data_IF_324794528777
#
_entry.id   IF_324794528777
#
_cell.length_a   1.000
_cell.length_b   1.000
_cell.length_c   1.000
_cell.angle_alpha   90.00
_cell.angle_beta   90.00
_cell.angle_gamma   90.00
#
_symmetry.space_group_name_H-M   'P 1'
#
loop_
_entity.id
_entity.type
_entity.pdbx_description
1 polymer ?
#
# COMPACT_ATOMS: atom_id res chain seq x y z
N UNK A 1 -30.53 -10.23 10.39
CA UNK A 1 -28.85 -9.38 9.98
C UNK A 1 -28.11 -10.74 11.06
N UNK A 2 -27.56 -11.42 10.31
CA UNK A 2 -26.32 -12.87 10.64
C UNK A 2 -25.57 -12.40 12.14
N UNK A 3 -25.70 -13.17 13.20
CA UNK A 3 -24.83 -12.66 14.56
C UNK A 3 -23.10 -12.48 13.60
N UNK A 4 -22.95 -13.14 12.75
CA UNK A 4 -21.65 -12.56 12.58
C UNK A 4 -21.21 -11.66 11.64
N UNK A 5 -22.11 -10.83 11.09
CA UNK A 5 -22.45 -9.51 10.77
C UNK A 5 -22.28 -8.77 11.82
N UNK A 6 -23.11 -8.57 12.69
CA UNK A 6 -23.53 -7.84 14.03
C UNK A 6 -21.60 -7.74 14.47
N UNK A 7 -21.14 -8.72 14.99
CA UNK A 7 -19.64 -9.29 15.54
C UNK A 7 -18.83 -8.73 14.28
N UNK A 8 -18.88 -8.59 13.36
CA UNK A 8 -17.76 -7.99 12.19
C UNK A 8 -18.06 -6.45 12.54
N UNK A 9 -19.12 -5.71 12.51
CA UNK A 9 -19.21 -4.81 13.17
C UNK A 9 -18.61 -4.01 14.21
N UNK A 10 -18.80 -4.48 15.27
CA UNK A 10 -18.55 -4.20 16.68
C UNK A 10 -17.20 -4.43 16.63
N UNK A 11 -16.39 -5.36 16.33
CA UNK A 11 -15.16 -5.50 16.01
C UNK A 11 -14.44 -4.33 15.19
N UNK A 12 -14.98 -3.92 13.80
CA UNK A 12 -14.83 -3.14 13.40
C UNK A 12 -14.77 -1.50 14.05
N UNK A 13 -15.56 -1.30 14.87
CA UNK A 13 -15.61 -0.12 15.68
C UNK A 13 -14.54 -0.03 16.75
N UNK A 14 -14.55 -0.98 17.04
CA UNK A 14 -13.07 -1.40 18.67
C UNK A 14 -12.35 -0.97 17.87
N UNK A 15 -11.56 -1.90 16.44
CA UNK A 15 -10.14 -1.75 16.17
C UNK A 15 -10.14 -0.39 15.37
N UNK A 16 -11.00 0.50 15.17
CA UNK A 16 -11.31 1.49 14.11
C UNK A 16 -11.09 2.71 15.82
N UNK A 17 -11.73 2.59 16.69
CA UNK A 17 -11.30 3.61 17.83
C UNK A 17 -10.08 3.30 18.40
N UNK A 18 -9.66 2.07 18.27
CA UNK A 18 -8.17 1.66 19.30
C UNK A 18 -7.02 1.97 18.27
N UNK A 19 -7.08 2.26 16.96
CA UNK A 19 -6.51 2.45 15.82
C UNK A 19 -6.46 4.05 15.35
N UNK A 20 -7.53 4.51 16.02
CA UNK A 20 -7.46 6.13 15.41
C UNK A 20 -6.85 7.19 15.43
N UNK A 21 -5.77 7.49 17.19
CA UNK A 21 -5.05 7.82 17.07
C UNK A 21 -3.50 7.53 16.62
N UNK A 22 -3.44 6.36 15.72
CA UNK A 22 -2.10 5.51 15.89
C UNK A 22 -1.74 6.50 14.56
N UNK A 23 -0.57 6.72 14.59
CA UNK A 23 0.08 8.24 13.39
C UNK A 23 -0.35 9.39 13.72
N UNK A 24 -1.42 9.87 14.54
CA UNK A 24 -1.70 11.77 14.38
C UNK A 24 -0.38 12.39 15.03
N UNK A 25 0.76 12.11 15.71
CA UNK A 25 1.82 11.85 15.88
C UNK A 25 3.04 12.08 14.82
N UNK A 26 2.61 11.51 13.65
CA UNK A 26 3.35 11.36 12.61
C UNK A 26 4.32 12.93 12.08
N UNK A 27 2.99 13.85 12.39
CA UNK A 27 3.21 15.50 11.82
C UNK A 27 4.34 15.57 12.89
N UNK A 28 4.72 15.38 13.58
CA UNK A 28 5.74 15.85 14.40
C UNK A 28 7.36 15.35 14.43
N UNK A 29 7.92 14.04 13.60
CA UNK A 29 8.77 13.56 13.42
C UNK A 29 9.51 14.68 12.75
N UNK A 30 10.97 15.29 13.69
CA UNK A 30 11.13 16.11 13.56
C UNK A 30 12.53 15.00 12.45
N UNK A 31 12.79 15.30 11.41
CA UNK A 31 13.63 13.77 10.83
C UNK A 31 14.99 15.18 10.40
N UNK A 32 16.30 14.32 11.17
CA UNK A 32 17.37 15.29 10.39
C UNK A 32 17.74 14.85 9.08
N UNK A 33 17.71 16.00 8.76
CA UNK A 33 17.68 16.57 7.39
C UNK A 33 19.19 16.29 6.98
N UNK A 34 20.16 16.51 7.91
CA UNK A 34 21.61 16.85 7.95
C UNK A 34 22.32 15.67 6.83
N UNK A 35 21.85 14.90 6.93
CA UNK A 35 22.08 13.12 6.16
C UNK A 35 21.51 13.03 5.12
N UNK A 36 21.95 12.78 3.96
CA UNK A 36 21.60 11.99 2.57
C UNK A 36 20.99 10.56 2.77
N UNK A 37 19.44 11.09 2.74
CA UNK A 37 18.76 9.78 3.37
C UNK A 37 18.57 8.80 1.75
N UNK A 38 18.87 7.65 2.15
CA UNK A 38 19.00 6.46 1.27
C UNK A 38 17.78 5.68 1.55
N UNK A 39 17.22 4.87 0.73
CA UNK A 39 15.85 4.32 0.69
C UNK A 39 16.25 3.09 -0.24
N UNK A 40 16.62 2.05 0.41
CA UNK A 40 16.80 0.63 -0.12
C UNK A 40 15.13 -0.35 0.31
N UNK A 41 14.79 -0.55 1.07
CA UNK A 41 13.42 -1.16 1.37
C UNK A 41 12.58 0.09 1.81
N UNK A 42 11.24 -0.46 1.67
CA UNK A 42 9.65 0.26 1.28
C UNK A 42 8.44 -1.36 1.54
N UNK A 43 8.07 -1.05 2.53
CA UNK A 43 7.09 -1.56 2.61
C UNK A 43 5.90 -0.78 1.99
N UNK A 44 5.00 -1.28 1.10
CA UNK A 44 3.39 -0.77 0.73
C UNK A 44 2.17 -1.42 1.21
N UNK A 45 1.53 -0.95 2.73
CA UNK A 45 0.36 -1.66 3.23
C UNK A 45 -0.77 -1.24 2.76
N UNK A 46 -1.60 -2.38 1.96
CA UNK A 46 -2.93 -2.06 1.01
C UNK A 46 -3.62 -3.90 2.09
N UNK A 47 -3.87 -3.95 2.99
CA UNK A 47 -4.39 -4.99 3.50
C UNK A 47 -6.09 -5.49 3.01
N UNK A 48 -6.11 -5.30 1.74
CA UNK A 48 -7.41 -5.59 1.08
C UNK A 48 -7.14 -7.31 0.13
N UNK A 49 -8.79 -7.52 -0.25
CA UNK A 49 -8.31 -8.66 -0.74
C UNK A 49 -9.08 -8.95 -1.99
N UNK A 50 -9.55 -7.30 -2.96
CA UNK A 50 -10.06 -7.73 -4.03
C UNK A 50 -8.90 -7.10 -5.17
N UNK A 51 -8.98 -7.57 -5.72
CA UNK A 51 -8.09 -7.80 -7.16
C UNK A 51 -8.63 -6.18 -7.88
N UNK A 52 -9.15 -5.65 -7.88
CA UNK A 52 -9.36 -4.43 -8.37
C UNK A 52 -8.45 -3.25 -7.66
N UNK A 53 -8.66 -3.37 -6.20
CA UNK A 53 -8.54 -2.53 -4.81
C UNK A 53 -6.51 -2.47 -5.14
N UNK A 54 -6.23 -4.02 -5.36
CA UNK A 54 -4.89 -4.38 -5.53
C UNK A 54 -3.62 -3.38 -6.53
N UNK A 55 -5.37 -3.55 -7.90
CA UNK A 55 -4.22 -2.96 -9.23
C UNK A 55 -4.69 -1.64 -8.98
N UNK A 56 -5.62 -1.07 -8.25
CA UNK A 56 -5.11 0.84 -7.70
C UNK A 56 -4.27 1.06 -6.67
N UNK A 57 -3.37 0.08 -6.50
CA UNK A 57 -1.71 0.58 -5.62
C UNK A 57 -0.66 0.96 -6.91
N UNK A 58 -0.83 -0.15 -8.09
CA UNK A 58 0.30 0.23 -9.02
C UNK A 58 0.37 1.31 -9.36
N UNK A 59 0.17 2.51 -9.60
CA UNK A 59 1.10 3.51 -9.70
C UNK A 59 1.65 4.12 -8.57
N UNK A 60 1.29 4.08 -7.68
CA UNK A 60 2.24 4.34 -5.88
C UNK A 60 2.98 3.76 -6.15
N UNK A 61 3.37 1.99 -6.46
CA UNK A 61 3.97 1.22 -6.91
C UNK A 61 5.17 1.73 -7.70
N UNK A 62 4.95 2.18 -9.22
CA UNK A 62 5.42 2.60 -10.14
C UNK A 62 6.00 4.28 -9.89
N UNK A 63 5.11 4.79 -8.42
CA UNK A 63 6.26 6.55 -8.31
C UNK A 63 7.05 6.15 -7.30
N UNK A 64 7.45 4.92 -6.76
CA UNK A 64 8.09 4.48 -5.53
C UNK A 64 9.71 4.06 -6.57
N UNK A 65 9.30 3.00 -7.49
CA UNK A 65 10.26 2.72 -8.41
C UNK A 65 10.87 3.90 -9.44
N UNK A 66 10.02 5.08 -9.40
CA UNK A 66 11.21 5.96 -10.35
C UNK A 66 11.62 7.12 -9.42
N UNK A 67 11.29 6.95 -8.10
CA UNK A 67 11.98 7.70 -6.98
C UNK A 67 13.31 7.39 -6.41
N UNK A 68 13.01 5.93 -6.38
CA UNK A 68 13.93 4.64 -5.38
C UNK A 68 14.49 3.66 -6.43
N UNK A 69 15.27 3.74 -7.22
CA UNK A 69 15.17 2.72 -8.97
C UNK A 69 15.90 1.76 -8.34
N UNK A 70 16.62 1.50 -7.13
CA UNK A 70 17.20 0.61 -6.84
C UNK A 70 16.29 -0.30 -5.45
N UNK A 71 15.53 0.22 -4.83
CA UNK A 71 14.93 -0.03 -4.10
C UNK A 71 14.08 -1.32 -4.22
N UNK A 72 13.91 -2.46 -3.29
CA UNK A 72 13.20 -3.52 -2.77
C UNK A 72 12.11 -3.05 -2.14
N UNK A 73 10.34 -3.63 -2.89
CA UNK A 73 9.18 -3.25 -2.21
C UNK A 73 8.82 -4.80 -1.78
N UNK A 74 8.86 -4.46 -0.23
CA UNK A 74 7.26 -5.68 0.11
C UNK A 74 5.77 -4.99 -0.14
N UNK A 75 5.23 -5.92 -0.06
CA UNK A 75 3.62 -5.83 -0.17
C UNK A 75 2.89 -6.54 0.62
N UNK A 76 2.21 -5.57 1.78
CA UNK A 76 1.29 -6.31 2.72
C UNK A 76 -0.25 -6.35 2.31
N UNK A 77 -0.60 -7.33 2.03
CA UNK A 77 -1.72 -7.14 1.43
C UNK A 77 -2.84 -8.81 2.02
N UNK A 78 -3.65 -8.41 1.77
CA UNK A 78 -5.04 -9.71 2.50
C UNK A 78 -5.33 -10.61 1.53
N UNK A 79 -4.87 -11.76 0.89
CA UNK A 79 -5.68 -13.02 0.73
C UNK A 79 -4.59 -12.92 -0.69
N UNK A 80 -4.22 -13.99 -1.27
CA UNK A 80 -3.46 -14.42 -2.55
C UNK A 80 -3.41 -14.21 -3.86
N UNK A 81 -4.19 -12.78 -4.11
CA UNK A 81 -4.04 -12.29 -5.30
C UNK A 81 -3.18 -11.66 -6.33
N UNK A 82 -2.31 -10.80 -4.84
CA UNK A 82 -1.68 -9.99 -5.43
C UNK A 82 -0.50 -10.49 -6.36
N UNK A 83 -0.05 -11.42 -6.24
CA UNK A 83 1.00 -12.08 -7.20
C UNK A 83 0.13 -11.94 -8.70
N UNK A 84 -1.23 -11.97 -8.95
CA UNK A 84 -1.68 -12.09 -10.29
C UNK A 84 -1.53 -11.14 -11.01
N UNK A 85 -0.90 -9.62 -10.32
CA UNK A 85 -0.96 -7.94 -10.85
C UNK A 85 0.55 -8.04 -10.92
N UNK A 86 1.24 -8.44 -9.43
CA UNK A 86 2.72 -7.73 -9.47
C UNK A 86 3.66 -9.16 -10.20
N UNK A 87 3.36 -9.87 -10.87
CA UNK A 87 4.24 -10.71 -11.36
C UNK A 87 5.13 -10.25 -11.56
N UNK A 88 5.13 -9.06 -12.40
CA UNK A 88 5.63 -8.40 -13.47
C UNK A 88 6.59 -7.15 -13.27
N UNK A 89 6.49 -6.78 -11.89
CA UNK A 89 7.05 -5.78 -11.38
C UNK A 89 8.38 -6.43 -10.32
N UNK A 90 9.84 -6.41 -10.95
CA UNK A 90 10.88 -6.69 -10.72
C UNK A 90 11.65 -6.04 -9.55
N UNK A 91 10.88 -4.70 -9.04
CA UNK A 91 10.91 -4.40 -7.41
C UNK A 91 10.38 -4.80 -6.63
N UNK A 92 9.33 -5.63 -6.78
CA UNK A 92 8.24 -6.09 -5.52
C UNK A 92 9.65 -7.56 -5.26
N UNK A 93 10.06 -7.68 -3.57
CA UNK A 93 10.91 -8.54 -3.36
C UNK A 93 9.82 -9.47 -2.72
N UNK A 94 9.22 -8.76 -1.66
CA UNK A 94 8.08 -9.87 -1.25
C UNK A 94 6.84 -9.68 -1.26
N UNK A 95 5.33 -10.45 -1.31
CA UNK A 95 4.40 -10.42 -1.05
C UNK A 95 3.91 -11.18 0.57
N UNK A 96 3.92 -10.28 1.37
CA UNK A 96 3.24 -11.21 2.63
C UNK A 96 1.70 -10.98 2.71
N UNK A 97 0.95 -11.80 2.74
CA UNK A 97 -0.28 -12.16 2.92
C UNK A 97 -0.88 -12.65 3.54
N UNK A 98 -1.86 -11.32 4.41
CA UNK A 98 -2.41 -11.86 5.51
C UNK A 98 -3.73 -12.66 4.98
N UNK A 99 -3.96 -13.35 6.11
CA UNK A 99 -4.80 -14.64 6.22
C UNK A 99 -6.37 -13.88 5.92
N UNK A 100 -6.79 -14.10 4.70
CA UNK A 100 -8.26 -13.71 4.97
C UNK A 100 -9.65 -14.12 5.84
N UNK A 101 -9.32 -14.92 6.56
CA UNK A 101 -10.19 -15.16 7.87
C UNK A 101 -9.08 -15.17 9.10
N UNK A 102 -9.24 -14.34 9.84
CA UNK A 102 -8.03 -14.50 10.67
C UNK A 102 -7.85 -15.50 12.01
N UNK A 103 -9.27 -16.02 12.24
CA UNK A 103 -9.71 -16.86 13.38
C UNK A 103 -9.98 -17.98 12.48
N UNK A 104 -9.55 -18.25 11.49
CA UNK A 104 -9.14 -19.82 10.90
C UNK A 104 -7.96 -20.55 11.35
N UNK A 105 -6.85 -19.40 11.29
CA UNK A 105 -5.46 -19.94 11.58
C UNK A 105 -5.09 -18.65 12.22
N UNK A 106 -5.33 -18.82 13.84
CA UNK A 106 -4.26 -17.91 14.30
C UNK A 106 -2.49 -17.68 13.76
N UNK A 107 -2.23 -19.12 14.05
CA UNK A 107 -0.86 -19.00 13.78
C UNK A 107 -0.02 -18.69 12.96
N UNK A 108 -0.72 -18.87 11.44
CA UNK A 108 -0.69 -18.40 10.35
C UNK A 108 -0.57 -16.74 10.54
N UNK A 109 -1.74 -15.73 11.37
CA UNK A 109 -2.02 -14.38 11.46
C UNK A 109 -0.76 -14.14 12.13
N UNK A 110 -0.80 -14.52 13.23
CA UNK A 110 0.57 -13.93 14.19
C UNK A 110 1.79 -14.06 13.44
N UNK A 111 2.51 -15.25 12.65
CA UNK A 111 3.43 -15.54 11.55
C UNK A 111 4.28 -14.11 11.07
N UNK A 112 2.54 -13.69 10.01
CA UNK A 112 2.75 -13.00 9.57
C UNK A 112 2.79 -11.28 9.99
N UNK A 113 2.41 -10.71 10.96
CA UNK A 113 2.36 -9.74 11.90
C UNK A 113 4.33 -10.01 12.89
N UNK A 114 4.71 -10.68 13.06
CA UNK A 114 6.25 -11.52 12.98
C UNK A 114 7.07 -11.04 12.05
N UNK A 115 7.20 -11.22 10.77
CA UNK A 115 7.40 -10.99 9.56
C UNK A 115 7.96 -9.62 9.36
N UNK A 116 6.41 -9.23 9.26
CA UNK A 116 6.50 -7.69 8.72
C UNK A 116 7.74 -6.98 10.62
N UNK A 117 7.70 -7.83 11.16
CA UNK A 117 8.61 -6.90 12.28
C UNK A 117 9.70 -6.85 12.53
N UNK A 118 10.03 -8.41 12.22
CA UNK A 118 11.53 -8.86 12.03
C UNK A 118 12.50 -7.80 10.86
N UNK A 119 11.82 -7.57 9.43
CA UNK A 119 12.16 -6.59 8.57
C UNK A 119 12.18 -5.30 8.98
N UNK A 120 13.23 -4.96 8.49
CA UNK A 120 14.16 -3.54 9.01
C UNK A 120 13.37 -2.68 7.28
N UNK A 121 12.91 -1.70 7.65
CA UNK A 121 12.42 -1.31 6.23
C UNK A 121 13.22 0.52 6.56
N UNK A 122 12.98 1.38 5.27
CA UNK A 122 13.61 2.78 5.58
C UNK A 122 12.41 3.34 5.52
N UNK A 123 11.33 3.19 4.85
CA UNK A 123 9.75 3.68 4.56
C UNK A 123 8.84 2.90 4.66
N UNK A 124 7.85 2.72 5.43
CA UNK A 124 6.50 2.02 5.36
C UNK A 124 5.38 3.41 5.03
N UNK A 125 4.54 2.78 4.17
CA UNK A 125 3.50 3.21 3.47
C UNK A 125 2.00 2.74 3.50
N UNK A 126 0.99 3.50 4.76
CA UNK A 126 -0.18 2.67 4.85
C UNK A 126 -1.09 3.74 3.57
N UNK A 127 -1.52 2.81 2.64
CA UNK A 127 -2.22 3.49 1.19
C UNK A 127 -3.45 3.62 1.71
N UNK A 128 -4.28 2.90 2.31
CA UNK A 128 -5.64 2.81 2.87
C UNK A 128 -6.25 3.84 4.31
N UNK A 129 -6.94 4.97 3.55
CA UNK A 129 -7.77 5.67 4.20
C UNK A 129 -8.23 4.91 5.73
N UNK A 130 -8.41 5.48 6.56
CA UNK A 130 -9.42 4.92 7.82
C UNK A 130 -8.85 3.06 8.04
N UNK A 131 -7.59 2.47 7.51
CA UNK A 131 -7.92 1.00 7.30
C UNK A 131 -7.02 0.73 8.99
N UNK A 132 -7.86 0.27 10.01
CA UNK A 132 -6.98 -0.08 11.01
C UNK A 132 -5.97 -1.11 11.18
N UNK A 133 -5.89 -2.23 10.02
CA UNK A 133 -4.91 -3.07 9.57
C UNK A 133 -4.12 -2.22 9.06
N UNK A 134 -4.04 -1.69 8.06
CA UNK A 134 -3.09 -0.79 7.12
C UNK A 134 -1.86 0.26 8.82
N UNK A 135 -2.90 0.92 9.94
CA UNK A 135 -1.94 1.75 10.39
C UNK A 135 -1.39 0.92 11.26
N UNK A 136 -2.16 -0.48 11.87
CA UNK A 136 -1.46 -1.29 12.91
C UNK A 136 0.00 -1.77 11.90
N UNK A 137 -0.36 -2.17 10.83
CA UNK A 137 1.13 -2.97 10.11
C UNK A 137 2.04 -1.60 9.84
N UNK A 138 1.84 -0.15 9.36
CA UNK A 138 2.85 0.90 10.02
C UNK A 138 3.50 0.89 11.24
N UNK A 139 2.78 0.81 12.19
CA UNK A 139 2.99 0.89 13.73
C UNK A 139 4.06 -0.24 13.88
N UNK A 140 3.76 -1.44 13.50
CA UNK A 140 4.39 -2.77 14.17
C UNK A 140 5.63 -2.59 13.37
N UNK A 141 5.75 -2.43 11.75
CA UNK A 141 6.48 -2.73 11.04
C UNK A 141 7.91 -2.15 11.36
N UNK A 142 9.11 -2.62 11.81
CA UNK A 142 10.19 -1.63 12.14
C UNK A 142 10.65 -1.15 10.95
N UNK A 143 10.69 0.51 11.04
CA UNK A 143 10.81 1.33 9.93
C UNK A 143 11.19 2.92 10.33
N UNK A 144 12.62 3.42 9.61
CA UNK A 144 12.98 5.00 10.16
C UNK A 144 11.51 5.74 9.83
N UNK A 145 11.26 5.43 8.81
CA UNK A 145 10.13 6.65 8.47
C UNK A 145 8.47 6.43 8.02
N UNK A 146 8.00 6.43 8.40
CA UNK A 146 6.21 6.06 8.47
C UNK A 146 5.54 6.76 7.81
N UNK A 147 4.54 6.49 7.16
CA UNK A 147 3.45 7.08 6.34
C UNK A 147 1.96 6.55 7.18
N UNK A 148 1.16 6.88 7.87
CA UNK A 148 0.02 6.10 8.19
C UNK A 148 -1.03 6.16 7.56
N UNK A 149 -1.21 6.76 6.60
CA UNK A 149 -2.55 6.83 5.64
C UNK A 149 -3.80 8.16 6.56
N UNK A 150 -3.46 9.39 6.32
CA UNK A 150 -4.47 10.20 7.28
C UNK A 150 -5.34 10.75 6.04
N UNK A 151 -5.71 12.15 6.10
CA UNK A 151 -6.43 12.96 4.71
C UNK A 151 -5.41 14.83 5.09
N UNK A 152 -4.80 14.84 3.84
CA UNK A 152 -4.43 16.05 4.18
C UNK A 152 -4.96 16.76 3.19
N UNK A 153 -5.12 18.02 4.12
CA UNK A 153 -6.61 18.74 3.43
C UNK A 153 -6.01 19.87 2.73
N UNK A 154 -4.24 20.31 3.32
CA UNK A 154 -3.58 21.37 1.85
C UNK A 154 -4.11 20.31 0.08
N UNK A 155 -3.21 19.19 0.38
CA UNK A 155 -3.15 18.53 -0.68
C UNK A 155 -4.76 18.39 -0.93
N UNK A 156 -5.99 18.01 -0.53
CA UNK A 156 -6.66 17.76 -1.19
C UNK A 156 -7.08 18.92 -1.82
N UNK A 157 -7.13 20.27 -1.20
CA UNK A 157 -7.68 21.55 -1.79
C UNK A 157 -6.56 21.80 -3.39
N UNK A 158 -5.37 21.35 -3.29
CA UNK A 158 -4.56 21.91 -4.49
C UNK A 158 -4.95 20.46 -5.66
N UNK A 159 -5.42 19.15 -5.71
CA UNK A 159 -5.40 17.73 -6.42
C UNK A 159 -7.18 17.81 -6.03
N UNK A 160 -7.97 18.47 -7.50
CA UNK A 160 -9.82 17.85 -7.61
C UNK A 160 -9.52 16.26 -7.52
N UNK A 161 -8.91 15.90 -7.87
CA UNK A 161 -8.65 14.27 -7.88
C UNK A 161 -8.05 13.73 -6.61
N UNK A 162 -7.76 14.24 -6.05
CA UNK A 162 -7.23 13.64 -4.70
C UNK A 162 -8.51 12.09 -4.32
N UNK A 163 -9.51 12.64 -3.98
CA UNK A 163 -10.43 11.64 -3.60
C UNK A 163 -10.15 10.29 -4.57
N UNK A 164 -9.82 10.24 -5.36
CA UNK A 164 -9.33 9.13 -6.52
C UNK A 164 -8.55 8.06 -5.68
N UNK A 165 -9.40 6.80 -5.22
CA UNK A 165 -8.31 5.36 -4.54
C UNK A 165 -7.25 5.19 -5.35
N UNK A 166 -6.48 5.16 -6.25
CA UNK A 166 -5.64 5.34 -7.22
C UNK A 166 -4.50 6.45 -6.75
N UNK A 167 -5.11 7.91 -7.02
CA UNK A 167 -4.10 8.78 -6.97
C UNK A 167 -3.65 9.58 -5.30
N UNK A 168 -5.08 9.40 -4.57
CA UNK A 168 -4.74 9.54 -3.51
C UNK A 168 -3.29 8.71 -2.77
N UNK A 169 -2.82 7.91 -2.81
CA UNK A 169 -1.45 6.98 -2.22
C UNK A 169 -0.33 7.67 -2.81
N UNK A 170 -0.27 7.94 -3.66
CA UNK A 170 0.62 8.74 -4.26
C UNK A 170 1.05 10.68 -4.03
N UNK A 171 -0.38 11.08 -3.79
CA UNK A 171 -0.31 12.30 -3.89
C UNK A 171 0.33 12.41 -1.71
N UNK A 172 -0.47 11.49 -1.34
CA UNK A 172 0.08 11.94 0.04
C UNK A 172 1.75 10.96 0.17
N UNK A 173 2.06 10.09 -0.47
CA UNK A 173 3.51 9.58 -1.04
C UNK A 173 4.59 10.67 -1.32
N UNK A 174 4.26 11.74 -2.20
CA UNK A 174 4.67 12.70 -2.76
C UNK A 174 5.39 13.67 -1.67
N UNK A 175 4.17 14.33 -0.80
CA UNK A 175 4.12 15.15 0.19
C UNK A 175 5.10 14.58 1.60
N UNK A 176 4.93 13.57 1.61
CA UNK A 176 5.66 12.66 2.93
C UNK A 176 6.64 12.91 2.24
N UNK A 177 7.43 12.52 0.89
CA UNK A 177 8.85 12.83 0.33
C UNK A 177 9.48 14.51 1.10
N UNK A 178 8.50 15.24 0.23
CA UNK A 178 9.04 16.27 0.21
C UNK A 178 9.12 16.70 1.80
N UNK A 179 7.99 16.35 3.14
CA UNK A 179 8.75 16.29 4.46
C UNK A 179 9.69 15.69 4.98
N UNK A 180 10.36 14.66 4.14
CA UNK A 180 11.35 14.20 4.39
C UNK A 180 12.86 14.70 3.66
N UNK A 181 12.23 15.81 2.83
CA UNK A 181 13.58 17.02 2.23
C UNK A 181 13.89 16.34 0.78
N UNK A 182 13.05 15.66 0.12
CA UNK A 182 13.06 15.19 -0.91
C UNK A 182 12.76 16.57 -1.75
N UNK A 183 12.69 16.24 -3.54
CA UNK A 183 12.47 17.58 -4.07
C UNK A 183 10.92 17.52 -4.50
N UNK A 184 10.12 18.15 -4.45
CA UNK A 184 8.80 18.30 -4.95
C UNK A 184 8.52 17.27 -6.54
N UNK A 185 7.73 16.23 -6.29
CA UNK A 185 7.51 15.38 -8.00
C UNK A 185 6.02 15.95 -8.57
N UNK A 186 6.34 16.45 -9.23
CA UNK A 186 5.25 17.73 -10.68
C UNK A 186 5.16 16.62 -11.41
N UNK A 187 5.86 15.57 -12.04
CA UNK A 187 5.16 14.75 -12.27
C UNK A 187 3.48 14.18 -12.68
N UNK A 188 2.33 13.39 -13.74
CA UNK A 188 1.37 13.16 -13.63
C UNK A 188 1.09 12.11 -13.20
N UNK A 189 0.14 11.53 -12.14
CA UNK A 189 0.63 10.81 -11.69
C UNK A 189 0.52 9.16 -12.80
N UNK A 190 1.14 7.99 -12.35
CA UNK A 190 1.21 6.95 -12.83
C UNK A 190 -0.14 6.59 -13.60
N UNK A 191 -0.34 5.94 -14.81
CA UNK A 191 -1.64 4.89 -14.90
C UNK A 191 -1.22 3.55 -14.31
N UNK A 192 -2.88 3.07 -14.63
CA UNK A 192 -2.78 1.60 -13.87
C UNK A 192 -1.80 0.71 -14.68
N UNK A 193 -1.22 0.04 -14.50
CA UNK A 193 -0.17 -1.13 -15.34
C UNK A 193 -0.22 -2.26 -14.28
N UNK A 194 -0.20 -3.28 -15.40
CA UNK A 194 0.00 -5.03 -14.48
C UNK A 194 2.01 -4.98 -15.62
N UNK A 195 2.54 -4.12 -16.17
CA UNK A 195 3.49 -4.58 -17.08
C UNK A 195 3.42 -5.64 -18.23
N UNK A 196 2.51 -6.02 -18.59
CA UNK A 196 2.29 -7.31 -19.50
C UNK A 196 3.61 -6.90 -20.63
N UNK A 197 3.87 -8.41 -20.89
CA UNK A 197 4.99 -8.51 -22.01
C UNK A 197 3.83 -8.04 -23.42
N UNK A 198 4.56 -7.98 -24.45
CA UNK A 198 4.23 -7.88 -25.55
C UNK A 198 3.02 -9.36 -26.26
N UNK A 199 4.12 -10.25 -25.66
CA UNK A 199 3.40 -11.92 -25.76
C UNK A 199 2.21 -11.85 -25.12
N UNK A 200 1.75 -11.52 -23.82
CA UNK A 200 1.18 -11.51 -22.86
C UNK A 200 -0.35 -10.30 -23.74
N UNK A 201 0.01 -9.56 -24.05
CA UNK A 201 -0.97 -8.69 -24.36
C UNK A 201 -1.57 -9.18 -25.98
N UNK A 202 -0.89 -10.04 -26.33
CA UNK A 202 -1.20 -10.86 -28.00
C UNK A 202 -1.49 -11.87 -27.61
N UNK A 203 -1.51 -12.72 -26.38
CA UNK A 203 -2.50 -13.83 -26.20
C UNK A 203 -3.51 -13.54 -25.92
N UNK A 204 -3.67 -12.12 -24.68
CA UNK A 204 -4.79 -11.98 -23.97
C UNK A 204 -5.92 -11.40 -25.32
N UNK A 205 -5.99 -10.43 -26.04
CA UNK A 205 -6.56 -10.32 -27.40
C UNK A 205 -6.83 -11.33 -28.03
N UNK A 206 -6.33 -12.45 -28.29
CA UNK A 206 -7.05 -13.57 -29.32
C UNK A 206 -7.90 -13.84 -28.42
N UNK A 207 -7.00 -14.33 -27.05
CA UNK A 207 -8.58 -15.01 -26.25
C UNK A 207 -9.42 -14.11 -26.43
N UNK A 208 -9.48 -12.77 -26.29
CA UNK A 208 -10.74 -12.21 -26.01
C UNK A 208 -11.71 -12.08 -27.45
N UNK A 209 -10.74 -12.08 -28.55
CA UNK A 209 -11.59 -12.10 -29.72
C UNK A 209 -12.40 -13.36 -30.08
N UNK A 210 -11.85 -14.67 -29.30
CA UNK A 210 -12.43 -15.79 -29.76
C UNK A 210 -14.21 -16.09 -28.82
N UNK A 211 -13.65 -15.22 -27.66
CA UNK A 211 -14.92 -15.02 -26.81
C UNK A 211 -15.75 -14.28 -27.12
N UNK A 212 -15.45 -13.23 -28.42
CA UNK A 212 -17.10 -12.32 -28.32
C UNK A 212 -17.41 -12.85 -30.24
N UNK A 213 -16.75 -13.97 -30.70
CA UNK A 213 -17.10 -14.66 -31.50
C UNK A 213 -18.23 -15.50 -31.57
N UNK A 214 -18.44 -16.39 -30.28
CA UNK A 214 -19.04 -17.17 -29.85
C UNK A 214 -20.67 -16.35 -29.14
#
# INVERSE_FOLDING_TARGET
MSILKKINVYRRILTQGLTKNIGNSSKKQNFDLSQKIEIKRVLISRPNHRLGNLLLITPLVQEVERTFPDCRIDLFVKGGLAPIIFQNYKSINNIIELPKKPFSNLINYFKVWIKIKKQRYDIVLNVTKNSSSGRLSAKFADAKYKLFGGVNTDIQSNHPDYEHIAKYPVYEYRSFLTHLGFDAIENPVPSLDLKLSPLEIKKKKKTVKELVKN
#
